data_IF_861161949027
#
_entry.id   IF_861161949027
#
_cell.length_a   1.000
_cell.length_b   1.000
_cell.length_c   1.000
_cell.angle_alpha   90.00
_cell.angle_beta   90.00
_cell.angle_gamma   90.00
#
_symmetry.space_group_name_H-M   'P 1'
#
loop_
_entity.id
_entity.type
_entity.pdbx_description
1 polymer ?
#
# COMPACT_ATOMS: atom_id res chain seq x y z
N UNK A 1 17.67 22.52 5.44
CA UNK A 1 17.37 21.11 5.83
C UNK A 1 16.21 20.66 4.75
N UNK A 2 16.65 20.21 3.83
CA UNK A 2 15.52 19.71 2.77
C UNK A 2 14.69 18.41 3.44
N UNK A 3 13.00 19.01 3.58
CA UNK A 3 11.96 18.49 4.29
C UNK A 3 11.91 17.24 3.28
N UNK A 4 12.27 16.04 3.56
CA UNK A 4 11.61 14.92 3.17
C UNK A 4 10.51 14.57 3.03
N UNK A 5 9.67 14.55 2.49
CA UNK A 5 7.58 13.68 2.23
C UNK A 5 7.97 12.39 1.91
N UNK A 6 6.98 11.63 3.13
CA UNK A 6 7.30 9.78 2.72
C UNK A 6 6.23 10.15 1.75
N UNK A 7 6.02 9.52 0.59
CA UNK A 7 4.93 9.37 -0.67
C UNK A 7 4.36 7.90 -0.58
N UNK A 8 4.75 7.04 0.04
CA UNK A 8 4.30 5.73 -0.13
C UNK A 8 5.28 4.66 1.23
N UNK A 9 4.12 3.92 2.08
CA UNK A 9 5.15 3.20 2.53
C UNK A 9 4.38 1.37 2.38
N UNK A 10 5.14 0.26 2.46
CA UNK A 10 5.39 -0.72 2.08
C UNK A 10 5.31 -1.84 3.08
N UNK A 11 5.30 -3.13 3.23
CA UNK A 11 6.05 -4.05 4.04
C UNK A 11 6.39 -5.35 3.40
N UNK A 12 7.31 -6.11 3.51
CA UNK A 12 7.34 -7.37 2.68
C UNK A 12 8.03 -8.75 3.59
N UNK A 13 7.21 -9.81 3.61
CA UNK A 13 7.62 -10.49 4.15
C UNK A 13 7.57 -12.09 3.29
N UNK A 14 9.17 -12.48 4.05
CA UNK A 14 8.93 -13.87 3.34
C UNK A 14 8.40 -14.78 4.60
N UNK A 15 6.71 -14.96 3.89
CA UNK A 15 5.78 -16.53 4.95
C UNK A 15 4.65 -16.59 3.83
N UNK A 16 4.66 -17.27 3.80
CA UNK A 16 3.05 -17.96 3.27
C UNK A 16 1.77 -17.59 3.80
N UNK A 17 0.59 -17.26 3.17
CA UNK A 17 -0.35 -17.13 3.04
C UNK A 17 -1.23 -17.76 3.21
N UNK A 18 -2.10 -18.49 4.03
CA UNK A 18 -3.41 -19.30 4.07
C UNK A 18 -4.36 -18.51 3.56
N UNK A 19 -5.59 -18.36 2.53
CA UNK A 19 -6.04 -17.67 1.74
C UNK A 19 -7.37 -16.97 2.66
N UNK A 20 -7.83 -18.38 4.04
CA UNK A 20 -8.31 -18.44 4.98
C UNK A 20 -8.59 -17.23 6.05
N UNK A 21 -7.43 -16.83 6.44
CA UNK A 21 -6.73 -15.77 7.36
C UNK A 21 -5.50 -14.82 6.31
N UNK A 22 -5.71 -13.69 6.05
CA UNK A 22 -4.30 -12.53 6.09
C UNK A 22 -4.49 -12.57 7.71
N UNK A 23 -3.01 -12.82 7.92
CA UNK A 23 -3.03 -12.69 9.20
C UNK A 23 -2.94 -10.98 9.96
N UNK A 24 -4.06 -11.13 10.66
CA UNK A 24 -4.86 -9.89 10.48
C UNK A 24 -3.19 -8.98 11.70
N UNK A 25 -2.60 -9.12 12.23
CA UNK A 25 -1.09 -8.60 12.79
C UNK A 25 -0.43 -7.72 11.66
N UNK A 26 -0.21 -8.44 10.13
CA UNK A 26 0.59 -7.81 9.69
C UNK A 26 0.07 -6.46 9.27
N UNK A 27 -1.65 -6.31 8.58
CA UNK A 27 -2.28 -5.55 8.45
C UNK A 27 -1.97 -4.32 9.42
N UNK A 28 -2.55 -4.78 10.66
CA UNK A 28 -2.25 -3.51 11.84
C UNK A 28 -1.13 -2.91 11.79
N UNK A 29 -0.07 -3.60 11.23
CA UNK A 29 1.38 -3.31 11.78
C UNK A 29 1.27 -1.83 10.22
N UNK A 30 1.03 -2.68 8.97
CA UNK A 30 0.64 -1.53 7.79
C UNK A 30 -0.14 -0.45 8.26
N UNK A 31 -0.95 -0.62 8.86
CA UNK A 31 -2.27 0.38 9.29
C UNK A 31 -1.44 1.53 10.10
N UNK A 32 -0.95 1.28 10.56
CA UNK A 32 0.37 1.98 11.89
C UNK A 32 1.16 2.90 10.80
N UNK A 33 2.08 2.30 10.26
CA UNK A 33 2.72 3.02 9.20
C UNK A 33 2.13 4.39 8.31
N UNK A 34 0.98 3.61 7.40
CA UNK A 34 0.17 4.78 6.84
C UNK A 34 -0.49 5.64 7.54
N UNK A 35 -0.79 5.61 9.24
CA UNK A 35 -1.36 6.77 9.96
C UNK A 35 -0.15 7.37 10.58
N UNK A 36 0.80 6.94 11.10
CA UNK A 36 1.75 7.65 11.23
C UNK A 36 2.66 8.72 10.33
N UNK A 37 2.32 8.24 8.17
CA UNK A 37 2.81 9.53 7.38
C UNK A 37 1.90 9.77 6.70
N UNK A 38 0.58 9.37 7.22
CA UNK A 38 -0.76 10.80 6.82
C UNK A 38 -0.72 9.56 5.18
N UNK A 39 -0.80 8.60 4.60
CA UNK A 39 -0.88 8.30 3.70
C UNK A 39 -2.23 7.77 3.12
N UNK A 40 -2.74 8.16 1.98
CA UNK A 40 -4.17 7.32 1.67
C UNK A 40 -3.83 5.67 1.86
N UNK A 41 -3.04 4.87 1.83
CA UNK A 41 -2.84 3.75 1.87
C UNK A 41 -1.40 2.71 2.08
N UNK A 42 -1.49 1.85 1.65
CA UNK A 42 -0.15 0.97 1.98
C UNK A 42 0.17 -0.10 1.15
N UNK A 43 1.27 -1.10 0.76
CA UNK A 43 1.12 -2.56 0.19
C UNK A 43 1.93 -3.36 1.48
N UNK A 44 1.27 -4.29 1.41
CA UNK A 44 1.69 -5.46 1.90
C UNK A 44 2.07 -6.86 1.03
N UNK A 45 3.42 -7.49 1.17
CA UNK A 45 3.80 -8.14 0.08
C UNK A 45 4.32 -9.90 0.53
N UNK A 46 3.77 -10.42 0.17
CA UNK A 46 4.23 -11.71 0.66
C UNK A 46 5.45 -12.70 -0.04
N UNK A 47 5.82 -13.41 -0.23
CA UNK A 47 6.65 -14.43 -0.74
C UNK A 47 5.85 -15.57 -1.69
N UNK A 48 4.68 -16.06 -0.83
CA UNK A 48 4.14 -16.97 -1.78
C UNK A 48 2.32 -16.88 -1.16
N UNK A 49 1.13 -17.34 -1.63
CA UNK A 49 0.34 -17.57 -1.51
C UNK A 49 -1.41 -17.88 -2.36
N UNK A 50 -1.99 -18.81 -2.48
CA UNK A 50 -3.18 -19.02 -3.37
C UNK A 50 -4.06 -17.38 -3.95
N UNK A 51 -3.80 -16.63 -2.93
CA UNK A 51 -4.52 -15.64 -2.93
C UNK A 51 -4.35 -14.30 -4.61
N UNK A 52 -5.71 -14.38 -4.96
CA UNK A 52 -5.93 -13.37 -6.09
C UNK A 52 -5.13 -11.93 -5.00
N UNK A 53 -4.52 -10.94 -5.65
CA UNK A 53 -4.34 -9.31 -4.96
C UNK A 53 -5.93 -8.91 -4.09
N UNK A 54 -5.82 -8.86 -2.87
CA UNK A 54 -6.72 -8.30 -1.98
C UNK A 54 -7.03 -7.11 -1.39
N UNK A 55 -7.76 -6.16 -1.54
CA UNK A 55 -8.23 -4.72 -1.24
C UNK A 55 -8.56 -4.91 0.02
N UNK A 56 -7.93 -4.71 1.14
CA UNK A 56 -8.34 -4.08 2.41
C UNK A 56 -8.86 -2.76 3.21
N UNK A 57 -10.10 -2.45 2.64
CA UNK A 57 -10.73 -1.09 3.38
C UNK A 57 -10.48 -0.87 4.57
N UNK A 58 -10.07 -0.25 5.62
CA UNK A 58 -10.11 0.40 6.89
C UNK A 58 -11.18 0.84 7.67
N UNK A 59 -12.69 0.85 7.75
CA UNK A 59 -13.80 1.82 7.59
C UNK A 59 -13.46 3.11 8.38
N UNK A 60 -12.80 2.50 9.25
CA UNK A 60 -12.80 3.57 10.62
C UNK A 60 -11.91 5.03 10.36
N UNK A 61 -10.85 3.95 9.71
CA UNK A 61 -9.55 5.48 9.32
C UNK A 61 -9.63 5.78 7.87
N UNK A 62 -10.36 5.24 6.68
CA UNK A 62 -10.30 5.55 5.40
C UNK A 62 -9.60 5.23 4.76
N UNK A 63 -8.31 4.34 5.10
CA UNK A 63 -7.18 3.50 4.41
C UNK A 63 -7.89 2.66 4.06
N UNK A 64 -6.55 2.91 2.77
CA UNK A 64 -6.86 1.12 1.72
C UNK A 64 -5.44 0.42 2.06
N UNK A 65 -5.28 -0.97 2.51
CA UNK A 65 -4.24 -1.19 2.36
C UNK A 65 -4.60 -2.57 1.21
N UNK A 66 -3.67 -2.71 0.51
CA UNK A 66 -3.39 -3.89 -0.11
C UNK A 66 -2.60 -4.55 0.28
N UNK A 67 -3.09 -6.30 -0.28
CA UNK A 67 -2.00 -7.14 -0.24
C UNK A 67 -1.76 -8.13 -1.12
N UNK A 68 -0.60 -8.33 -1.51
CA UNK A 68 -0.31 -8.79 -2.73
C UNK A 68 1.05 -9.99 -2.44
N UNK A 69 -0.02 -11.19 -3.23
CA UNK A 69 1.46 -12.59 -3.45
C UNK A 69 2.56 -12.54 -4.35
N UNK A 70 3.25 -12.63 -4.30
CA UNK A 70 4.49 -13.39 -5.49
C UNK A 70 4.96 -14.53 -5.29
N UNK A 71 4.58 -14.86 -6.42
CA UNK A 71 5.72 -16.78 -6.35
C UNK A 71 6.42 -16.90 -6.33
N UNK A 72 7.76 -16.75 -5.46
CA UNK A 72 9.00 -16.81 -6.09
C UNK A 72 9.64 -18.50 -6.48
N UNK A 73 8.76 -19.37 -6.60
CA UNK A 73 8.87 -20.56 -6.83
C UNK A 73 8.60 -20.78 -8.19
N UNK A 74 8.10 -19.51 -9.28
CA UNK A 74 7.81 -19.82 -10.50
C UNK A 74 9.23 -19.53 -11.82
N UNK A 75 8.60 -19.34 -12.76
CA UNK A 75 9.87 -18.78 -13.99
C UNK A 75 10.62 -17.98 -13.13
N UNK A 76 11.67 -17.49 -13.91
CA UNK A 76 11.75 -15.99 -13.34
C UNK A 76 11.44 -14.88 -14.65
N UNK A 77 10.91 -15.35 -15.21
CA UNK A 77 9.98 -14.03 -16.37
C UNK A 77 8.75 -13.91 -16.12
N UNK A 78 8.35 -15.32 -15.12
CA UNK A 78 7.22 -14.87 -14.83
C UNK A 78 7.45 -13.98 -12.87
N UNK A 79 8.47 -14.18 -12.63
CA UNK A 79 8.92 -13.42 -11.26
C UNK A 79 9.15 -11.82 -11.85
N UNK A 80 9.71 -11.33 -12.70
CA UNK A 80 10.17 -10.28 -13.55
C UNK A 80 8.59 -9.78 -13.40
N UNK A 81 7.53 -10.26 -14.69
CA UNK A 81 6.25 -10.07 -14.32
C UNK A 81 5.56 -9.17 -13.10
N UNK A 82 5.70 -10.39 -12.68
CA UNK A 82 4.87 -9.73 -10.88
C UNK A 82 5.98 -8.66 -9.87
N UNK A 83 7.05 -8.53 -10.48
CA UNK A 83 7.79 -7.51 -10.04
C UNK A 83 7.43 -5.81 -10.82
N UNK A 84 7.27 -6.01 -11.94
CA UNK A 84 6.57 -4.79 -12.83
C UNK A 84 5.37 -4.42 -12.45
N UNK A 85 4.28 -5.41 -12.23
CA UNK A 85 3.08 -5.07 -11.35
C UNK A 85 2.77 -5.06 -9.38
N UNK A 86 4.05 -5.38 -9.27
CA UNK A 86 4.43 -4.49 -7.43
C UNK A 86 4.99 -3.42 -8.28
N UNK A 87 5.57 -2.84 -8.89
CA UNK A 87 6.20 -1.66 -9.03
C UNK A 87 4.83 -0.60 -9.69
N UNK A 88 3.75 -0.46 -10.65
CA UNK A 88 2.74 -0.20 -10.85
C UNK A 88 2.10 0.01 -9.63
N UNK A 89 1.70 -0.89 -8.70
CA UNK A 89 1.04 -0.90 -7.62
C UNK A 89 1.73 0.55 -6.94
N UNK A 90 2.97 0.64 -6.77
CA UNK A 90 3.67 1.57 -5.80
C UNK A 90 3.59 2.72 -6.52
N UNK A 91 3.73 2.69 -7.89
CA UNK A 91 3.41 3.92 -8.85
C UNK A 91 2.04 4.64 -8.24
N UNK A 92 1.11 3.76 -8.50
CA UNK A 92 -0.60 4.53 -8.46
C UNK A 92 -0.79 4.91 -7.33
N UNK A 93 -0.15 3.94 -5.89
CA UNK A 93 -0.31 4.43 -4.47
C UNK A 93 0.70 6.12 -3.99
N UNK A 94 1.88 5.98 -4.58
CA UNK A 94 2.34 6.99 -4.72
C UNK A 94 1.94 8.18 -5.33
N UNK A 95 0.94 8.02 -6.62
CA UNK A 95 0.18 9.04 -6.93
C UNK A 95 -1.10 9.11 -6.02
N UNK A 96 -1.68 8.64 -5.78
CA UNK A 96 -2.95 8.40 -4.84
C UNK A 96 -2.23 10.05 -3.45
N UNK A 97 -1.06 9.67 -2.86
CA UNK A 97 -0.47 10.32 -1.71
C UNK A 97 -0.13 11.54 -2.42
N UNK A 98 0.26 11.91 -3.31
CA UNK A 98 0.90 13.30 -3.94
C UNK A 98 -0.56 14.10 -4.17
N UNK A 99 -1.68 13.46 -4.44
CA UNK A 99 -2.74 14.28 -5.42
C UNK A 99 -2.48 13.88 -7.03
N UNK A 100 -1.78 13.31 -7.82
CA UNK A 100 -1.74 13.69 -8.55
C UNK A 100 -2.83 12.33 -9.82
N UNK A 101 -3.26 11.68 -9.05
CA UNK A 101 -4.98 10.91 -9.95
C UNK A 101 -5.97 11.77 -9.74
N UNK A 102 -6.38 12.85 -8.64
CA UNK A 102 -7.56 13.09 -9.18
C UNK A 102 -7.40 15.17 -8.87
N UNK A 103 -6.92 15.09 -10.57
CA UNK A 103 -6.35 16.63 -11.05
C UNK A 103 -7.56 17.45 -10.48
N UNK A 104 -6.99 18.23 -9.37
CA UNK A 104 -7.03 19.32 -8.57
C UNK A 104 -8.07 19.98 -7.79
N UNK A 105 -7.57 19.54 -6.44
CA UNK A 105 -7.95 20.49 -5.37
C UNK A 105 -7.28 19.30 -3.96
N UNK A 106 -6.38 20.55 -3.36
CA UNK A 106 -7.76 21.94 -2.70
C UNK A 106 -6.13 22.99 -2.74
N UNK A 107 -6.77 24.18 -3.25
CA UNK A 107 -6.82 25.36 -2.23
C UNK A 107 -7.26 25.80 -1.76
N UNK A 108 -6.59 26.43 -0.36
CA UNK A 108 -7.35 27.84 -0.09
C UNK A 108 -7.97 27.29 1.43
N UNK A 109 -7.06 27.71 1.91
CA UNK A 109 -7.50 29.01 3.42
C UNK A 109 -7.86 28.11 4.81
N UNK A 110 -6.94 28.05 5.22
CA UNK A 110 -7.70 27.92 7.31
C UNK A 110 -8.10 29.30 7.74
N UNK A 111 -9.47 29.20 7.29
CA UNK A 111 -9.89 30.33 7.87
C UNK A 111 -9.75 30.13 9.89
N UNK A 112 -9.22 31.45 10.26
CA UNK A 112 -8.96 31.49 11.93
C UNK A 112 -10.48 31.73 12.60
N UNK A 113 -10.94 30.66 13.26
CA UNK A 113 -12.08 30.70 13.78
C UNK A 113 -12.30 31.92 14.56
N UNK A 114 -13.63 31.98 15.52
CA UNK A 114 -13.89 33.60 15.73
C UNK A 114 -13.86 33.27 17.35
#
# INVERSE_FOLDING_TARGET
MQNFVCTFVGDAKYKRIDTKAVPNADLYQLLAYVTAFNLPGGLLVYAKGETEPVDHVVRHANKRLEVVAVDLAGAIDDLHAAIDRLAERVCRLRAEATGDLLGGRLGDGLVLGA
#
